data_IF_956232035375
#
_entry.id   IF_956232035375
#
_cell.length_a   1.000
_cell.length_b   1.000
_cell.length_c   1.000
_cell.angle_alpha   90.00
_cell.angle_beta   90.00
_cell.angle_gamma   90.00
#
_symmetry.space_group_name_H-M   'P 1'
#
loop_
_entity.id
_entity.type
_entity.pdbx_description
1 polymer ?
#
# COMPACT_ATOMS: atom_id res chain seq x y z
N UNK A 1 8.52 -2.33 3.57
CA UNK A 1 8.46 -3.90 3.46
C UNK A 1 9.41 -4.29 1.97
N UNK A 2 9.50 -5.47 1.98
CA UNK A 2 10.24 -5.32 0.73
C UNK A 2 9.43 -6.44 -0.46
N UNK A 3 9.66 -6.09 -1.76
CA UNK A 3 9.07 -7.40 -3.03
C UNK A 3 9.88 -8.98 -3.17
N UNK A 4 9.36 -9.11 -3.71
CA UNK A 4 9.69 -10.91 -3.59
C UNK A 4 10.97 -10.97 -3.83
N UNK A 5 12.03 -10.52 -4.39
CA UNK A 5 13.44 -10.04 -4.76
C UNK A 5 14.13 -9.99 -3.68
N UNK A 6 13.42 -9.87 -2.56
CA UNK A 6 14.31 -8.67 -1.46
C UNK A 6 14.64 -10.08 0.03
N UNK A 7 15.84 -9.90 -0.52
CA UNK A 7 17.28 -11.02 0.46
C UNK A 7 16.82 -10.19 1.94
N UNK A 8 16.68 -10.99 3.39
CA UNK A 8 16.79 -10.65 4.79
C UNK A 8 18.13 -9.66 4.56
N UNK A 9 19.28 -10.60 4.67
CA UNK A 9 20.88 -10.02 4.54
C UNK A 9 20.78 -8.86 3.72
N UNK A 10 20.21 -8.30 2.88
CA UNK A 10 20.44 -7.08 1.85
C UNK A 10 20.18 -6.32 2.85
N UNK A 11 18.53 -6.68 2.62
CA UNK A 11 17.87 -5.42 3.38
C UNK A 11 18.84 -5.46 4.85
N UNK A 12 19.31 -5.65 5.73
CA UNK A 12 19.62 -5.98 6.91
C UNK A 12 21.28 -5.03 6.81
N UNK A 13 21.85 -5.24 5.83
CA UNK A 13 23.45 -4.37 5.25
C UNK A 13 22.62 -3.07 5.02
N UNK A 14 22.18 -2.82 3.84
CA UNK A 14 20.66 -1.64 3.85
C UNK A 14 20.86 -1.06 4.96
N UNK A 15 20.02 -1.11 5.69
CA UNK A 15 19.51 -0.76 7.17
C UNK A 15 20.98 0.03 8.13
N UNK A 16 22.25 -1.14 7.80
CA UNK A 16 23.05 -0.85 8.63
C UNK A 16 23.86 0.09 7.88
N UNK A 17 24.08 0.02 6.98
CA UNK A 17 24.47 1.67 6.56
C UNK A 17 24.21 3.02 6.48
N UNK A 18 22.86 3.16 6.98
CA UNK A 18 21.70 3.93 7.30
C UNK A 18 21.99 4.72 8.92
N UNK A 19 22.52 5.43 9.02
CA UNK A 19 23.16 6.13 10.49
C UNK A 19 21.68 6.85 11.18
N UNK A 20 21.27 6.43 12.40
CA UNK A 20 19.93 6.83 12.71
C UNK A 20 18.38 6.07 13.16
N UNK A 21 18.97 4.70 12.07
CA UNK A 21 17.72 3.84 11.74
C UNK A 21 18.03 2.91 12.39
N UNK A 22 16.85 2.48 13.31
CA UNK A 22 16.85 0.93 13.70
C UNK A 22 15.77 0.32 12.99
N UNK A 23 16.11 -1.27 13.07
CA UNK A 23 15.23 -2.09 11.72
C UNK A 23 15.41 -2.91 12.88
N UNK A 24 13.58 -4.07 12.30
CA UNK A 24 13.29 -5.09 12.39
C UNK A 24 13.61 -5.89 10.71
N UNK A 25 14.34 -7.03 10.90
CA UNK A 25 14.41 -7.75 9.46
C UNK A 25 13.72 -8.96 9.81
N UNK A 26 12.28 -9.09 9.32
CA UNK A 26 11.75 -10.60 9.37
C UNK A 26 11.68 -11.30 8.15
N UNK A 27 11.96 -12.45 8.04
CA UNK A 27 11.84 -13.71 7.08
C UNK A 27 10.25 -14.20 7.23
N UNK A 28 9.22 -13.98 5.72
CA UNK A 28 8.19 -14.51 6.19
C UNK A 28 7.57 -15.60 5.28
N UNK A 29 6.73 -16.83 5.40
CA UNK A 29 6.68 -17.34 3.80
C UNK A 29 5.71 -16.93 2.77
N UNK A 30 5.92 -17.35 1.77
CA UNK A 30 5.56 -16.89 0.94
C UNK A 30 4.01 -17.22 0.61
N UNK A 31 3.40 -18.22 1.11
CA UNK A 31 2.24 -18.60 1.47
C UNK A 31 1.54 -17.30 2.74
N UNK A 32 -0.02 -17.56 2.76
CA UNK A 32 -0.47 -16.90 4.03
C UNK A 32 -0.03 -17.56 5.04
N UNK A 33 0.11 -16.26 5.57
CA UNK A 33 0.88 -16.83 7.33
C UNK A 33 -0.29 -17.34 8.08
N UNK A 34 0.07 -18.89 8.66
CA UNK A 34 -0.63 -19.44 9.61
C UNK A 34 -1.32 -18.69 10.67
N UNK A 35 -0.84 -17.67 10.67
CA UNK A 35 -1.40 -16.43 11.87
C UNK A 35 -2.58 -15.92 11.44
N UNK A 36 -2.98 -15.87 10.18
CA UNK A 36 -4.12 -15.14 9.56
C UNK A 36 -5.52 -16.37 9.11
N UNK A 37 -5.18 -17.26 8.74
CA UNK A 37 -5.98 -18.64 8.43
C UNK A 37 -7.24 -18.70 9.31
N UNK A 38 -7.40 -18.12 10.42
CA UNK A 38 -8.69 -18.12 10.81
C UNK A 38 -9.57 -17.21 10.48
N UNK A 39 -9.63 -16.37 9.09
CA UNK A 39 -10.40 -15.45 8.80
C UNK A 39 -10.43 -16.43 7.79
N UNK A 40 -11.95 -16.00 7.01
CA UNK A 40 -12.68 -16.96 5.99
C UNK A 40 -12.18 -16.53 4.65
N UNK A 41 -11.81 -14.94 4.50
CA UNK A 41 -11.28 -14.71 3.47
C UNK A 41 -9.80 -15.30 3.00
N UNK A 42 -9.60 -15.66 4.11
CA UNK A 42 -8.18 -15.94 4.19
C UNK A 42 -8.07 -17.84 3.43
N UNK A 43 -9.04 -18.19 3.78
CA UNK A 43 -9.39 -19.85 3.24
C UNK A 43 -9.42 -20.12 1.90
N UNK A 44 -9.80 -18.99 0.70
CA UNK A 44 -10.61 -18.60 -0.54
C UNK A 44 -9.47 -18.29 -1.28
N UNK A 45 -9.30 -20.31 -2.04
CA UNK A 45 -8.11 -20.26 -2.76
C UNK A 45 -8.16 -19.70 -3.88
N UNK A 46 -9.30 -20.03 -4.71
CA UNK A 46 -9.53 -19.44 -6.17
C UNK A 46 -9.52 -17.95 -6.40
N UNK A 47 -10.01 -17.67 -5.61
CA UNK A 47 -10.27 -15.92 -5.53
C UNK A 47 -8.78 -15.09 -5.44
N UNK A 48 -7.41 -16.35 -5.03
CA UNK A 48 -6.68 -15.58 -5.36
C UNK A 48 -5.05 -16.28 -6.29
N UNK A 49 -5.55 -15.32 -7.00
CA UNK A 49 -4.22 -15.64 -7.95
C UNK A 49 -2.82 -15.84 -7.14
N UNK A 50 -2.14 -16.74 -7.30
CA UNK A 50 -0.62 -16.97 -7.17
C UNK A 50 0.46 -15.91 -7.08
N UNK A 51 -0.02 -15.40 -7.70
CA UNK A 51 0.85 -13.80 -8.01
C UNK A 51 0.92 -12.92 -7.46
N UNK A 52 -0.33 -12.58 -6.29
CA UNK A 52 -0.42 -11.56 -5.89
C UNK A 52 0.48 -11.48 -4.54
N UNK A 53 1.47 -12.85 -4.07
CA UNK A 53 2.18 -13.09 -3.06
C UNK A 53 1.76 -12.77 -1.59
N UNK A 54 2.42 -12.15 -0.82
CA UNK A 54 2.61 -12.25 0.76
C UNK A 54 1.85 -10.58 1.60
N UNK A 55 1.51 -10.12 0.53
CA UNK A 55 1.71 -8.64 0.87
C UNK A 55 0.73 -8.47 2.02
N UNK A 56 -0.84 -8.85 1.77
CA UNK A 56 -1.65 -8.47 2.87
C UNK A 56 -1.18 -9.25 3.90
N UNK A 57 -0.46 -10.57 3.91
CA UNK A 57 0.03 -10.77 5.64
C UNK A 57 1.20 -10.37 6.56
N UNK A 58 2.21 -9.38 5.17
CA UNK A 58 2.98 -8.33 5.84
C UNK A 58 2.44 -7.23 6.54
N UNK A 59 1.40 -6.70 6.00
CA UNK A 59 1.07 -5.69 6.59
C UNK A 59 -0.28 -5.79 7.54
N UNK A 60 -0.87 -7.36 7.87
CA UNK A 60 -1.26 -7.37 8.85
C UNK A 60 -0.48 -7.96 10.01
N UNK A 61 0.83 -8.35 9.52
CA UNK A 61 1.80 -8.09 10.38
C UNK A 61 2.35 -6.95 11.26
N UNK A 62 2.43 -6.06 10.65
CA UNK A 62 2.91 -4.30 10.85
C UNK A 62 1.78 -4.34 11.42
N UNK A 63 0.55 -4.04 11.52
CA UNK A 63 -0.62 -4.13 12.30
C UNK A 63 -0.19 -4.69 13.98
N UNK A 64 -0.20 -5.87 13.80
CA UNK A 64 0.30 -6.63 15.02
C UNK A 64 1.27 -6.11 15.73
N UNK A 65 2.51 -5.91 15.18
CA UNK A 65 3.57 -5.62 15.55
C UNK A 65 3.50 -4.20 16.25
N UNK A 66 2.84 -3.02 15.72
CA UNK A 66 2.78 -2.24 16.05
C UNK A 66 1.90 -2.27 17.15
N UNK A 67 0.59 -3.13 17.57
CA UNK A 67 0.08 -2.90 18.27
C UNK A 67 0.60 -3.56 19.62
N UNK A 68 1.80 -4.55 19.68
CA UNK A 68 2.46 -5.37 20.82
C UNK A 68 3.32 -4.35 20.69
N UNK A 69 4.31 -3.62 19.64
CA UNK A 69 4.84 -2.37 20.45
C UNK A 69 4.30 -1.43 21.45
N UNK A 70 3.17 -1.24 21.47
CA UNK A 70 2.63 -0.39 21.83
C UNK A 70 2.52 1.15 21.09
N UNK A 71 2.74 0.85 19.88
CA UNK A 71 2.66 2.28 19.38
C UNK A 71 1.54 2.35 19.06
N UNK A 72 1.11 3.94 18.50
CA UNK A 72 -0.29 4.34 18.05
C UNK A 72 -0.48 4.87 16.67
N UNK A 73 0.89 4.60 16.05
CA UNK A 73 0.73 5.08 14.87
C UNK A 73 1.50 4.25 14.25
N UNK A 74 1.41 3.50 12.34
CA UNK A 74 2.59 3.04 11.65
C UNK A 74 2.27 3.74 10.42
N UNK A 75 3.34 3.72 9.91
CA UNK A 75 3.33 4.06 7.97
C UNK A 75 3.83 3.07 8.09
N UNK A 76 2.39 2.65 6.56
CA UNK A 76 3.04 1.45 5.45
C UNK A 76 3.83 1.99 4.57
N UNK A 77 4.62 1.58 3.72
CA UNK A 77 5.66 2.09 2.72
C UNK A 77 5.60 0.90 1.59
N UNK A 78 5.49 0.82 0.42
CA UNK A 78 5.92 -0.33 -0.23
C UNK A 78 7.67 0.24 -1.00
N UNK A 79 8.04 -1.07 -1.43
CA UNK A 79 10.00 -0.38 -1.40
C UNK A 79 9.60 0.10 -3.08
N UNK A 80 9.13 0.38 -3.86
CA UNK A 80 9.55 1.35 -5.24
C UNK A 80 8.55 2.60 -4.75
N UNK A 81 8.05 2.83 -3.90
CA UNK A 81 7.77 4.61 -3.26
C UNK A 81 9.07 5.73 -3.38
N UNK A 82 9.16 6.41 -3.82
CA UNK A 82 10.17 7.46 -3.87
C UNK A 82 9.84 8.97 -3.24
N UNK A 83 10.62 9.76 -3.17
CA UNK A 83 9.78 10.99 -2.94
C UNK A 83 9.38 11.72 -2.14
N UNK A 84 9.13 10.56 -0.83
CA UNK A 84 8.76 11.00 0.82
C UNK A 84 9.54 11.85 1.12
N UNK A 85 8.88 13.11 1.70
CA UNK A 85 9.44 14.53 2.34
C UNK A 85 8.95 14.02 4.18
N UNK A 86 10.37 14.67 4.74
CA UNK A 86 9.92 14.39 6.37
C UNK A 86 8.42 15.49 6.91
N UNK A 87 8.10 16.16 5.98
CA UNK A 87 6.85 17.22 6.48
C UNK A 87 5.74 16.44 5.66
N UNK A 88 5.75 15.86 5.19
CA UNK A 88 4.90 14.77 4.33
C UNK A 88 4.60 13.86 5.77
N UNK A 89 5.44 13.06 6.25
CA UNK A 89 5.54 12.02 7.15
C UNK A 89 4.97 12.74 8.76
N UNK A 90 5.65 14.00 9.17
CA UNK A 90 5.04 14.74 10.08
C UNK A 90 3.53 14.92 10.04
N UNK A 91 3.12 15.36 8.80
CA UNK A 91 1.60 16.07 8.78
C UNK A 91 0.59 15.05 8.29
N UNK A 92 1.01 13.75 8.04
CA UNK A 92 0.22 12.54 8.29
C UNK A 92 -0.18 11.84 9.61
N UNK A 93 1.37 11.76 10.09
CA UNK A 93 1.13 11.63 11.91
C UNK A 93 0.03 12.27 12.27
N UNK A 94 0.19 14.05 12.45
CA UNK A 94 -0.30 15.03 12.85
C UNK A 94 -1.71 14.88 12.18
N UNK A 95 -2.33 14.31 10.86
CA UNK A 95 -3.83 14.16 10.44
C UNK A 95 -4.41 12.59 11.47
N UNK A 96 -3.41 11.57 11.87
CA UNK A 96 -4.38 10.65 12.76
C UNK A 96 -4.96 11.42 13.82
N UNK A 97 -4.63 12.64 14.37
CA UNK A 97 -5.31 12.80 15.79
C UNK A 97 -6.91 13.42 15.29
N UNK A 98 -7.03 13.57 13.92
CA UNK A 98 -8.78 13.33 13.01
C UNK A 98 -9.23 12.51 12.32
N UNK A 99 -8.22 10.86 12.29
CA UNK A 99 -8.72 10.72 11.00
C UNK A 99 -7.82 9.19 11.35
N UNK A 100 -8.27 7.94 10.98
CA UNK A 100 -8.28 6.63 11.27
C UNK A 100 -6.87 6.21 10.51
N UNK A 101 -6.98 6.72 8.98
CA UNK A 101 -5.88 6.80 8.35
C UNK A 101 -5.40 7.74 7.53
N UNK A 102 -4.50 8.06 7.14
CA UNK A 102 -4.37 9.16 6.06
C UNK A 102 -3.08 8.75 4.57
N UNK A 103 -3.60 9.14 4.04
CA UNK A 103 -2.88 8.36 2.69
C UNK A 103 -2.10 9.66 1.61
N UNK A 104 -0.72 8.90 1.28
CA UNK A 104 -0.38 9.95 0.71
C UNK A 104 -0.26 9.56 -1.19
N UNK A 105 -1.09 9.62 -1.84
CA UNK A 105 -1.40 9.21 -3.03
C UNK A 105 0.02 9.22 -3.67
N UNK A 106 0.46 8.02 -4.95
CA UNK A 106 1.36 8.33 -5.94
C UNK A 106 1.17 8.76 -6.83
N UNK A 107 1.66 9.58 -7.38
CA UNK A 107 1.21 10.86 -8.65
C UNK A 107 1.82 10.74 -9.51
N UNK A 108 3.00 10.49 -9.57
CA UNK A 108 4.12 10.79 -10.40
C UNK A 108 4.25 8.65 -11.01
N UNK A 109 3.76 8.49 -11.80
CA UNK A 109 3.57 6.97 -11.85
C UNK A 109 2.17 6.35 -10.98
N UNK A 110 0.79 6.56 -11.45
CA UNK A 110 0.31 6.54 -10.40
C UNK A 110 -0.03 5.00 -9.88
N UNK A 111 -0.10 4.44 -8.81
CA UNK A 111 -0.19 3.03 -7.92
C UNK A 111 -1.63 2.45 -8.76
N UNK A 112 -1.99 1.87 -9.55
CA UNK A 112 -3.21 1.44 -10.00
C UNK A 112 -3.17 -0.03 -10.73
N UNK A 113 -4.19 -0.59 -11.18
CA UNK A 113 -4.29 -2.19 -11.46
C UNK A 113 -3.47 -1.33 -13.22
N UNK A 114 -3.31 -2.86 -14.01
CA UNK A 114 -3.14 -3.08 -15.37
C UNK A 114 -4.00 -2.10 -16.56
N UNK A 115 -5.67 -2.76 -16.33
CA UNK A 115 -6.59 -1.64 -16.94
C UNK A 115 -6.34 -0.43 -16.74
N UNK A 116 -6.22 -0.33 -15.52
CA UNK A 116 -6.20 1.40 -15.03
C UNK A 116 -4.93 2.05 -15.62
N UNK A 117 -3.67 1.70 -16.44
CA UNK A 117 -2.81 1.91 -16.93
C UNK A 117 -2.81 2.06 -18.56
N UNK A 118 -4.03 1.07 -18.77
CA UNK A 118 -4.09 0.84 -20.21
C UNK A 118 -5.69 2.17 -20.93
N UNK A 119 -6.17 2.31 -19.62
CA UNK A 119 -7.18 3.51 -19.74
C UNK A 119 -6.55 4.61 -20.17
N UNK A 120 -5.21 4.89 -19.01
CA UNK A 120 -4.72 6.25 -19.16
C UNK A 120 -3.98 6.39 -20.68
N UNK A 121 -3.29 5.08 -21.17
CA UNK A 121 -2.82 5.08 -22.16
C UNK A 121 -3.93 5.17 -23.66
N UNK A 122 -5.26 4.52 -23.46
CA UNK A 122 -6.58 5.32 -24.44
C UNK A 122 -6.58 6.81 -23.96
N UNK A 123 -5.63 7.82 -23.54
CA UNK A 123 -6.14 8.81 -23.39
C UNK A 123 -7.42 9.15 -22.41
N UNK A 124 -7.53 8.54 -21.82
CA UNK A 124 -8.66 8.67 -20.81
C UNK A 124 -8.31 9.37 -19.54
N UNK A 125 -9.35 10.03 -18.70
CA UNK A 125 -8.58 10.77 -17.68
C UNK A 125 -8.47 9.70 -16.29
N UNK A 126 -8.05 9.28 -15.72
CA UNK A 126 -7.85 8.32 -14.57
C UNK A 126 -7.42 9.24 -12.96
N UNK A 127 -7.90 9.13 -12.30
CA UNK A 127 -7.09 9.74 -10.37
C UNK A 127 -7.09 8.42 -9.65
N UNK A 128 -5.96 9.44 -9.55
CA UNK A 128 -5.59 8.51 -8.24
C UNK A 128 -6.02 8.14 -6.80
N UNK A 129 -6.43 7.31 -6.22
CA UNK A 129 -6.89 6.74 -4.63
C UNK A 129 -6.07 6.54 -3.57
N UNK A 130 -6.31 7.21 -2.37
CA UNK A 130 -5.02 6.39 -1.67
C UNK A 130 -5.36 5.06 -1.79
N UNK A 131 -3.73 4.71 -1.38
CA UNK A 131 -2.96 3.27 -1.23
C UNK A 131 -2.42 3.12 -0.22
N UNK A 132 -2.16 1.41 0.17
CA UNK A 132 -1.28 1.51 0.70
C UNK A 132 -0.12 1.58 0.54
N UNK A 133 0.14 1.68 -0.43
CA UNK A 133 1.37 2.20 -1.39
C UNK A 133 2.30 3.41 0.10
N UNK A 134 1.50 4.42 0.17
CA UNK A 134 2.20 5.10 1.23
C UNK A 134 1.19 5.84 2.77
N UNK A 135 0.51 4.86 3.07
CA UNK A 135 -0.21 4.64 4.19
C UNK A 135 -0.01 4.59 5.76
N UNK A 136 -0.64 6.20 6.43
CA UNK A 136 -0.10 6.36 7.99
C UNK A 136 -1.67 5.76 8.28
N UNK A 137 -1.78 5.19 9.56
CA UNK A 137 -2.40 4.47 10.54
C UNK A 137 -2.82 4.51 11.78
N UNK A 138 -3.84 5.13 12.52
CA UNK A 138 -3.88 4.90 13.72
C UNK A 138 -4.30 3.35 13.99
N UNK A 139 -3.39 2.84 14.72
CA UNK A 139 -3.89 1.63 14.80
C UNK A 139 -4.66 1.50 16.37
N UNK A 140 -5.06 2.28 16.92
CA UNK A 140 -6.59 1.99 17.96
C UNK A 140 -8.38 2.92 17.34
N UNK A 141 -8.02 3.18 16.10
CA UNK A 141 -9.25 3.26 15.49
C UNK A 141 -9.35 2.45 14.25
N UNK A 142 -8.00 1.75 13.46
CA UNK A 142 -8.46 1.15 12.67
C UNK A 142 -9.09 0.17 12.55
N UNK A 143 -9.53 -1.01 13.76
CA UNK A 143 -10.36 -1.87 13.67
C UNK A 143 -10.87 -2.91 12.30
N UNK A 144 -9.70 -2.27 11.57
CA UNK A 144 -9.67 -3.49 10.38
C UNK A 144 -8.35 -4.19 9.70
N UNK A 145 -8.59 -5.02 8.88
CA UNK A 145 -7.00 -5.69 8.04
C UNK A 145 -6.93 -6.21 6.45
N UNK A 146 -6.29 -6.05 6.27
CA UNK A 146 -5.67 -6.23 4.62
C UNK A 146 -6.18 -7.98 4.44
N UNK A 147 -7.17 -8.07 3.76
CA UNK A 147 -7.18 -9.13 3.24
C UNK A 147 -6.51 -9.98 2.26
N UNK A 148 -6.55 -10.93 2.31
CA UNK A 148 -5.89 -11.73 1.06
C UNK A 148 -6.29 -11.86 -0.42
N UNK A 149 -6.29 -10.97 -1.20
CA UNK A 149 -6.90 -10.22 -2.28
C UNK A 149 -6.21 -9.18 -2.89
N UNK A 150 -6.07 -9.05 -4.19
CA UNK A 150 -5.71 -7.93 -5.17
C UNK A 150 -6.33 -6.10 -4.49
N UNK A 151 -6.06 -5.45 -4.14
CA UNK A 151 -5.96 -3.88 -3.43
C UNK A 151 -6.90 -4.00 -2.13
N UNK A 152 -5.90 -5.18 -1.55
CA UNK A 152 -6.26 -5.41 -0.14
C UNK A 152 -6.21 -3.87 1.09
N UNK A 153 -5.96 -3.14 0.51
CA UNK A 153 -5.71 -1.93 0.74
C UNK A 153 -7.02 -1.21 1.24
N UNK A 154 -7.51 -1.21 -0.15
CA UNK A 154 -9.12 -0.58 -0.64
C UNK A 154 -10.46 -1.44 0.72
N UNK A 155 -9.62 -2.55 0.26
CA UNK A 155 -10.88 -3.32 1.53
C UNK A 155 -10.12 -2.98 2.94
N UNK A 156 -8.98 -2.96 3.34
CA UNK A 156 -9.09 -2.14 4.94
C UNK A 156 -9.46 -0.67 5.01
N UNK A 157 -9.28 0.02 3.54
CA UNK A 157 -9.97 1.54 3.67
C UNK A 157 -11.45 1.85 4.01
N UNK A 158 -12.21 0.36 3.42
CA UNK A 158 -13.42 0.37 3.23
C UNK A 158 -14.28 0.94 4.64
N UNK A 159 -14.08 0.10 5.66
CA UNK A 159 -14.61 0.26 6.84
C UNK A 159 -14.56 2.06 7.31
N UNK A 160 -12.91 2.56 7.14
CA UNK A 160 -12.75 3.64 7.63
C UNK A 160 -13.35 4.78 6.97
N UNK A 161 -13.67 4.65 5.29
CA UNK A 161 -14.51 5.38 4.38
C UNK A 161 -15.69 5.64 4.36
N UNK A 162 -16.27 4.70 4.89
CA UNK A 162 -17.72 4.33 5.13
C UNK A 162 -17.99 5.38 6.67
N UNK A 163 -16.93 5.36 7.52
CA UNK A 163 -17.16 6.18 8.86
C UNK A 163 -16.62 8.12 8.70
N UNK A 164 -16.03 8.33 7.20
CA UNK A 164 -15.30 9.68 6.70
C UNK A 164 -14.03 9.65 7.71
N UNK A 165 -13.40 8.31 8.00
CA UNK A 165 -12.02 8.54 8.97
C UNK A 165 -11.02 8.36 8.16
N UNK A 166 -11.03 8.65 6.73
CA UNK A 166 -9.67 8.75 5.82
C UNK A 166 -9.54 9.86 4.90
N UNK A 167 -8.01 10.95 5.08
CA UNK A 167 -7.61 11.73 4.08
C UNK A 167 -6.66 11.28 3.43
N UNK A 168 -6.40 12.28 2.86
CA UNK A 168 -5.20 12.38 2.10
C UNK A 168 -4.36 13.81 2.06
N UNK A 169 -2.58 13.58 2.63
CA UNK A 169 -2.01 14.65 2.89
C UNK A 169 -0.78 14.69 1.73
N UNK A 170 -0.34 15.65 1.59
CA UNK A 170 0.80 15.51 0.38
C UNK A 170 0.94 14.28 -1.17
N UNK A 171 2.03 14.05 -1.38
CA UNK A 171 2.00 13.08 -2.32
C UNK A 171 3.61 12.16 -2.53
N UNK A 172 2.90 11.29 -3.09
CA UNK A 172 4.77 10.22 -3.20
C UNK A 172 4.70 9.67 -4.82
N UNK A 173 5.46 9.75 -5.09
CA UNK A 173 6.14 9.21 -6.73
C UNK A 173 6.46 7.50 -6.23
N UNK A 174 5.64 6.61 -6.96
CA UNK A 174 6.29 5.22 -7.94
C UNK A 174 7.71 5.50 -8.84
N UNK A 175 8.29 4.02 -8.47
CA UNK A 175 9.37 3.72 -9.51
C UNK A 175 8.31 3.19 -10.88
N UNK A 176 8.41 3.81 -11.42
CA UNK A 176 8.10 3.34 -12.75
C UNK A 176 8.08 1.84 -13.36
N UNK A 177 7.49 1.04 -13.59
CA UNK A 177 7.39 -0.63 -14.13
C UNK A 177 6.62 -0.91 -15.69
N UNK A 178 7.13 -1.55 -16.18
CA UNK A 178 6.34 -2.28 -17.38
C UNK A 178 5.21 -2.54 -17.01
N UNK A 179 3.57 -1.89 -17.26
CA UNK A 179 2.56 -2.53 -16.91
C UNK A 179 1.88 -3.82 -17.15
N UNK A 180 2.59 -3.65 -19.20
CA UNK A 180 2.04 -4.61 -20.09
C UNK A 180 3.14 -5.89 -20.26
N UNK A 181 4.18 -6.13 -19.55
CA UNK A 181 4.89 -6.68 -19.53
C UNK A 181 4.30 -8.65 -19.74
N UNK A 182 3.40 -8.16 -17.98
CA UNK A 182 2.75 -9.53 -18.08
C UNK A 182 1.39 -9.70 -18.68
N UNK A 183 1.06 -10.21 -19.66
CA UNK A 183 -0.61 -10.38 -20.03
C UNK A 183 -1.25 -10.99 -19.02
N UNK A 184 -0.74 -11.52 -18.01
CA UNK A 184 -1.79 -12.64 -17.06
C UNK A 184 -2.15 -12.01 -15.62
N UNK A 185 -1.15 -10.86 -15.48
CA UNK A 185 -1.52 -9.67 -14.27
C UNK A 185 -2.95 -8.81 -13.97
N UNK A 186 -2.77 -8.43 -15.20
CA UNK A 186 -4.81 -7.50 -15.47
C UNK A 186 -6.11 -8.74 -15.58
N UNK A 187 -5.49 -10.18 -15.77
CA UNK A 187 -6.38 -11.05 -15.23
C UNK A 187 -6.53 -11.49 -13.79
N UNK A 188 -4.96 -11.94 -13.35
CA UNK A 188 -5.43 -12.52 -11.91
C UNK A 188 -5.49 -10.87 -11.07
N UNK A 189 -5.73 -9.36 -11.34
CA UNK A 189 -5.84 -8.56 -10.69
C UNK A 189 -7.46 -8.25 -10.70
N UNK A 190 -7.85 -8.81 -11.61
CA UNK A 190 -9.40 -8.43 -11.72
C UNK A 190 -10.65 -8.73 -10.77
N UNK A 191 -10.77 -9.80 -9.91
CA UNK A 191 -11.38 -9.87 -8.80
C UNK A 191 -11.53 -8.73 -7.85
N UNK A 192 -10.02 -8.81 -7.24
CA UNK A 192 -9.58 -7.53 -6.40
C UNK A 192 -10.16 -6.54 -6.72
N UNK A 193 -10.31 -6.04 -8.09
CA UNK A 193 -10.31 -5.02 -8.65
C UNK A 193 -12.12 -4.33 -8.67
N UNK A 194 -12.75 -6.11 -8.65
CA UNK A 194 -13.99 -5.72 -8.91
C UNK A 194 -14.87 -5.79 -7.39
N UNK A 195 -14.45 -6.29 -6.54
CA UNK A 195 -14.35 -6.28 -4.68
C UNK A 195 -14.41 -4.77 -4.54
N UNK A 196 -12.77 -4.58 -4.67
CA UNK A 196 -12.44 -3.11 -4.12
C UNK A 196 -13.11 -1.40 -4.92
N UNK A 197 -13.29 -1.23 -6.03
CA UNK A 197 -13.57 -1.19 -7.01
C UNK A 197 -15.37 -0.73 -6.43
N UNK A 198 -16.13 -1.71 -6.32
CA UNK A 198 -17.27 -2.37 -6.33
C UNK A 198 -17.59 -1.73 -4.84
N UNK A 199 -16.90 -1.99 -4.07
CA UNK A 199 -17.12 -1.34 -2.37
C UNK A 199 -17.29 0.43 -2.41
N UNK A 200 -16.05 0.40 -2.60
CA UNK A 200 -15.69 2.09 -3.08
C UNK A 200 -16.84 2.82 -3.99
N UNK A 201 -17.08 2.57 -5.45
CA UNK A 201 -17.97 2.67 -5.66
C UNK A 201 -19.63 2.63 -5.32
N UNK A 202 -20.24 1.49 -4.16
CA UNK A 202 -20.99 1.89 -3.78
C UNK A 202 -21.25 2.81 -2.57
N UNK A 203 -20.07 3.05 -1.70
CA UNK A 203 -20.09 3.72 -0.75
C UNK A 203 -20.02 5.24 -1.52
N UNK A 204 -20.18 5.79 -2.61
CA UNK A 204 -20.61 7.27 -2.87
C UNK A 204 -22.01 7.00 -2.69
N UNK A 205 -23.35 6.22 -2.41
CA UNK A 205 -24.36 6.33 -3.06
C UNK A 205 -25.17 5.48 -1.50
N UNK A 206 -24.54 4.68 -0.64
CA UNK A 206 -25.09 4.12 0.36
C UNK A 206 -24.07 4.02 1.67
N UNK A 207 -24.73 3.20 2.51
CA UNK A 207 -23.27 3.25 3.52
C UNK A 207 -23.21 1.33 3.78
N UNK A 208 -21.74 1.19 4.02
CA UNK A 208 -22.08 -0.50 4.01
C UNK A 208 -23.04 -1.20 4.91
N UNK A 209 -23.62 -0.69 5.49
CA UNK A 209 -24.74 -1.66 6.50
C UNK A 209 -26.32 -0.79 5.64
N UNK A 210 -27.33 -1.76 5.16
CA UNK A 210 -26.52 -3.02 4.77
C UNK A 210 -25.86 -3.26 3.68
N UNK A 211 -24.62 -4.22 3.49
CA UNK A 211 -23.75 -5.04 2.29
C UNK A 211 -24.47 -4.66 0.76
N UNK A 212 -23.62 -4.49 -0.06
CA UNK A 212 -24.20 -4.47 -1.32
C UNK A 212 -24.69 -5.78 -1.70
N UNK A 213 -25.61 -5.76 -2.33
CA UNK A 213 -26.44 -6.98 -2.72
C UNK A 213 -26.27 -7.71 -4.04
N UNK A 214 -26.15 -8.97 -4.20
CA UNK A 214 -26.05 -9.50 -5.88
C UNK A 214 -26.57 -8.67 -7.08
N UNK A 215 -28.18 -8.03 -7.17
CA UNK A 215 -28.07 -7.24 -8.31
C UNK A 215 -27.40 -6.12 -8.44
N UNK A 216 -26.73 -4.93 -7.14
CA UNK A 216 -25.77 -4.63 -7.52
C UNK A 216 -24.11 -4.76 -7.96
N UNK A 217 -24.20 -5.86 -7.87
CA UNK A 217 -23.05 -6.73 -8.21
C UNK A 217 -22.90 -7.15 -9.51
N UNK A 218 -24.40 -7.63 -10.32
CA UNK A 218 -24.66 -7.80 -11.36
C UNK A 218 -24.35 -6.64 -12.25
N UNK A 219 -25.14 -5.21 -11.46
CA UNK A 219 -24.74 -4.10 -12.22
C UNK A 219 -23.24 -3.24 -12.54
N UNK A 220 -22.45 -4.01 -11.84
CA UNK A 220 -21.07 -3.27 -11.44
C UNK A 220 -20.33 -4.49 -12.27
N UNK A 221 -20.44 -5.59 -12.71
CA UNK A 221 -19.42 -6.24 -13.35
C UNK A 221 -20.00 -5.62 -14.49
N UNK A 222 -21.32 -5.68 -15.90
CA UNK A 222 -22.13 -5.25 -16.82
C UNK A 222 -20.76 -3.60 -16.33
N UNK A 223 -20.92 -2.76 -16.00
CA UNK A 223 -20.54 -1.51 -15.95
C UNK A 223 -18.69 -1.12 -15.69
N UNK A 224 -18.17 -2.54 -15.36
CA UNK A 224 -16.77 -2.91 -15.70
C UNK A 224 -16.26 -3.67 -16.38
N UNK A 225 -17.17 -4.04 -17.17
CA UNK A 225 -17.16 -4.83 -18.63
C UNK A 225 -16.66 -3.39 -19.79
N UNK A 226 -17.71 -2.74 -19.32
CA UNK A 226 -17.89 -1.75 -20.61
C UNK A 226 -16.56 -0.62 -20.20
N UNK A 227 -16.37 -0.79 -18.98
CA UNK A 227 -14.95 0.06 -18.74
C UNK A 227 -14.11 -0.53 -19.80
N UNK A 228 -13.37 -1.84 -19.05
CA UNK A 228 -12.36 -2.43 -19.84
C UNK A 228 -12.58 -2.37 -21.73
N UNK A 229 -13.96 -2.94 -22.13
CA UNK A 229 -14.14 -2.61 -23.61
C UNK A 229 -13.63 -0.88 -23.97
N UNK A 230 -14.15 0.03 -23.36
CA UNK A 230 -13.98 1.15 -23.59
C UNK A 230 -12.44 1.18 -23.43
N UNK A 231 -11.65 1.14 -22.99
CA UNK A 231 -10.38 1.20 -22.51
C UNK A 231 -9.55 0.39 -23.70
N UNK A 232 -10.07 -0.67 -24.19
CA UNK A 232 -9.32 -1.49 -25.06
C UNK A 232 -9.97 -1.28 -26.74
N UNK A 233 -10.97 -0.17 -26.65
CA UNK A 233 -11.25 0.17 -28.15
C UNK A 233 -10.24 1.34 -28.33
N UNK A 234 -9.75 2.64 -27.51
CA UNK A 234 -8.53 3.42 -26.98
C UNK A 234 -7.57 2.62 -27.16
N UNK A 235 -6.84 1.79 -26.91
CA UNK A 235 -5.12 1.22 -27.04
C UNK A 235 -5.37 0.59 -28.59
N UNK A 236 -6.40 0.22 -28.85
CA UNK A 236 -6.40 -0.44 -30.38
C UNK A 236 -6.44 0.13 -31.67
N UNK A 237 -6.62 1.96 -31.24
CA UNK A 237 -6.95 2.99 -32.37
C UNK A 237 -5.74 3.19 -32.18
N UNK A 238 -4.52 2.83 -31.19
CA UNK A 238 -2.77 3.80 -30.85
C UNK A 238 -2.27 2.39 -31.58
N UNK A 239 -2.76 1.08 -31.62
CA UNK A 239 -1.55 0.08 -31.62
C UNK A 239 -0.86 0.21 -32.48
N UNK A 240 -1.72 0.75 -33.73
CA UNK A 240 -0.68 0.75 -35.39
C UNK A 240 0.63 1.09 -35.14
N UNK A 241 1.09 2.46 -33.69
CA UNK A 241 1.70 3.89 -33.92
C UNK A 241 2.63 3.24 -32.64
N UNK A 242 1.97 2.40 -31.48
CA UNK A 242 2.60 2.88 -30.11
C UNK A 242 2.56 0.91 -30.13
N UNK A 243 3.36 0.23 -29.86
CA UNK A 243 3.59 -1.21 -29.58
C UNK A 243 3.12 -1.18 -28.13
N UNK A 244 3.32 -0.20 -27.20
CA UNK A 244 2.95 -0.73 -25.96
C UNK A 244 1.52 -0.56 -25.58
N UNK A 245 0.37 0.11 -26.41
CA UNK A 245 -0.93 0.17 -26.51
C UNK A 245 -1.10 -1.38 -27.20
N UNK A 246 -0.75 -1.65 -28.23
CA UNK A 246 -0.67 -3.24 -28.51
C UNK A 246 -0.87 -4.31 -27.66
N UNK A 247 0.22 -4.08 -26.22
CA UNK A 247 0.60 -4.70 -25.20
C UNK A 247 -0.64 -4.57 -24.34
N UNK A 248 -1.08 -3.36 -24.24
CA UNK A 248 -2.02 -3.29 -23.22
C UNK A 248 -3.46 -3.88 -23.76
N UNK A 249 -3.68 -3.82 -25.21
CA UNK A 249 -5.15 -5.24 -25.92
C UNK A 249 -4.95 -6.34 -25.43
N UNK A 250 -3.79 -6.78 -25.38
CA UNK A 250 -3.37 -7.99 -24.66
C UNK A 250 -4.14 -8.54 -23.86
N UNK A 251 -3.35 -7.32 -22.60
CA UNK A 251 -3.93 -7.39 -20.91
C UNK A 251 -5.07 -7.02 -20.97
N UNK A 252 -5.33 -6.41 -21.32
CA UNK A 252 -7.09 -5.86 -21.28
C UNK A 252 -8.00 -7.31 -21.57
N UNK A 253 -7.55 -8.00 -22.69
CA UNK A 253 -7.93 -9.33 -23.51
C UNK A 253 -8.34 -10.33 -22.22
N UNK A 254 -7.19 -10.48 -21.41
CA UNK A 254 -6.84 -11.16 -20.34
C UNK A 254 -7.99 -10.83 -18.97
N UNK A 255 -7.83 -9.47 -18.92
CA UNK A 255 -9.09 -9.03 -17.99
C UNK A 255 -10.26 -9.30 -18.29
N UNK A 256 -10.47 -9.11 -19.26
CA UNK A 256 -11.96 -9.29 -19.90
C UNK A 256 -12.39 -10.30 -19.62
N UNK A 257 -11.59 -11.48 -20.22
CA UNK A 257 -11.43 -13.11 -19.82
C UNK A 257 -11.82 -13.68 -18.85
N UNK A 258 -11.01 -12.73 -17.49
CA UNK A 258 -11.21 -13.02 -16.21
C UNK A 258 -12.64 -12.41 -15.83
N UNK A 259 -13.13 -11.20 -15.99
CA UNK A 259 -13.94 -10.25 -15.37
C UNK A 259 -15.23 -11.88 -16.07
N UNK A 260 -15.16 -12.39 -17.06
CA UNK A 260 -16.30 -13.30 -17.57
C UNK A 260 -16.52 -14.94 -16.86
N UNK A 261 -15.68 -14.50 -16.11
CA UNK A 261 -15.80 -15.64 -14.88
C UNK A 261 -15.73 -14.99 -13.90
N UNK A 262 -16.54 -14.43 -13.43
CA UNK A 262 -17.14 -13.47 -11.97
C UNK A 262 -18.35 -13.79 -12.16
N UNK A 263 -19.04 -14.00 -11.00
CA UNK A 263 -20.36 -14.69 -10.65
C UNK A 263 -20.80 -13.55 -9.65
N UNK A 264 -22.00 -12.74 -9.93
CA UNK A 264 -22.28 -11.80 -8.44
C UNK A 264 -22.10 -12.40 -7.55
N UNK A 265 -22.70 -13.24 -7.77
CA UNK A 265 -23.15 -14.56 -5.79
C UNK A 265 -22.13 -14.26 -5.41
N UNK A 266 -20.68 -15.23 -5.97
CA UNK A 266 -19.34 -15.40 -5.33
C UNK A 266 -18.77 -13.92 -5.20
N UNK A 267 -19.05 -12.52 -5.58
CA UNK A 267 -18.36 -11.31 -4.87
C UNK A 267 -19.33 -11.08 -3.49
N UNK A 268 -20.81 -11.17 -3.30
CA UNK A 268 -21.69 -11.37 -2.60
C UNK A 268 -21.46 -11.94 -1.34
N UNK A 269 -21.18 -13.15 -1.89
CA UNK A 269 -20.30 -14.44 -0.61
C UNK A 269 -18.77 -13.60 0.01
N UNK A 270 -18.32 -13.49 -1.04
CA UNK A 270 -16.82 -12.62 -0.44
C UNK A 270 -16.87 -11.44 0.40
N UNK A 271 -17.60 -10.70 -0.20
CA UNK A 271 -17.82 -9.70 0.74
C UNK A 271 -18.76 -9.76 2.24
N UNK A 272 -19.33 -10.62 2.37
CA UNK A 272 -20.46 -10.96 3.30
C UNK A 272 -19.25 -11.91 4.06
N UNK A 273 -18.10 -12.80 3.74
CA UNK A 273 -16.92 -13.14 4.20
C UNK A 273 -15.96 -12.29 4.97
N UNK A 274 -15.89 -10.96 4.17
CA UNK A 274 -15.12 -10.22 4.74
C UNK A 274 -15.76 -9.13 5.84
N UNK A 275 -16.85 -9.24 5.81
CA UNK A 275 -17.74 -8.08 6.68
C UNK A 275 -17.58 -9.42 8.36
N UNK A 276 -17.67 -10.96 8.32
CA UNK A 276 -16.97 -11.61 9.17
C UNK A 276 -15.94 -11.49 9.68
N UNK A 277 -15.04 -11.60 8.72
CA UNK A 277 -14.10 -11.53 9.30
C UNK A 277 -13.38 -9.75 10.19
N UNK A 278 -14.06 -8.88 9.28
CA UNK A 278 -13.68 -7.86 10.68
C UNK A 278 -14.13 -8.08 11.99
N UNK A 279 -14.83 -9.09 12.69
CA UNK A 279 -15.74 -8.87 13.56
C UNK A 279 -14.64 -9.86 14.20
N UNK A 280 -14.20 -10.91 13.40
CA UNK A 280 -13.25 -11.80 13.81
C UNK A 280 -11.54 -11.30 14.36
N UNK A 281 -11.34 -10.24 13.35
CA UNK A 281 -10.12 -9.73 13.32
C UNK A 281 -10.11 -8.39 14.70
N UNK A 282 -11.18 -8.12 14.91
CA UNK A 282 -11.64 -7.41 16.08
C UNK A 282 -11.24 -8.16 17.51
N UNK A 283 -11.69 -9.39 17.43
CA UNK A 283 -11.59 -10.40 18.53
C UNK A 283 -10.22 -10.62 18.59
N UNK A 284 -9.14 -11.16 17.41
CA UNK A 284 -7.96 -11.25 17.63
C UNK A 284 -7.39 -10.09 18.41
N UNK A 285 -7.56 -8.95 17.73
CA UNK A 285 -6.76 -8.43 18.16
C UNK A 285 -6.95 -7.61 19.40
N UNK A 286 -7.64 -7.58 20.29
CA UNK A 286 -8.41 -7.43 21.51
C UNK A 286 -7.58 -8.81 22.25
N UNK A 287 -7.03 -10.00 21.92
CA UNK A 287 -6.39 -10.67 22.92
C UNK A 287 -4.73 -10.93 23.03
N UNK A 288 -4.24 -9.85 22.18
CA UNK A 288 -2.75 -9.20 22.42
C UNK A 288 -2.98 -8.06 23.34
N UNK A 289 -1.93 -8.00 24.01
CA UNK A 289 -1.32 -6.83 25.31
C UNK A 289 -0.38 -6.52 24.21
N UNK A 290 -0.08 -4.96 24.90
CA UNK A 290 1.25 -4.67 24.38
C UNK A 290 2.51 -5.02 25.08
N UNK A 291 3.38 -5.72 24.56
CA UNK A 291 4.89 -5.67 25.29
C UNK A 291 6.02 -4.70 25.86
N UNK A 292 6.75 -4.98 26.03
CA UNK A 292 8.18 -4.36 26.06
C UNK A 292 8.65 -3.27 24.91
N UNK A 293 8.92 -4.26 23.74
CA UNK A 293 9.52 -3.70 22.91
C UNK A 293 9.84 -4.80 21.78
N UNK A 294 9.79 -4.41 20.85
CA UNK A 294 9.84 -4.79 19.01
C UNK A 294 10.39 -5.93 19.67
N UNK A 295 11.29 -6.40 19.71
CA UNK A 295 12.09 -7.69 20.02
C UNK A 295 11.17 -8.86 21.26
N UNK A 296 10.62 -8.02 22.13
CA UNK A 296 9.41 -9.12 22.78
C UNK A 296 8.60 -9.36 21.86
N UNK A 297 8.12 -8.26 21.23
CA UNK A 297 6.84 -8.35 20.28
C UNK A 297 7.17 -9.63 19.03
N UNK A 298 8.54 -9.75 18.61
CA UNK A 298 8.93 -10.85 17.88
C UNK A 298 8.78 -11.74 17.99
N UNK A 299 9.36 -11.83 19.75
CA UNK A 299 9.60 -13.53 20.47
C UNK A 299 7.97 -13.72 20.74
N UNK A 300 7.18 -13.00 21.12
CA UNK A 300 5.99 -13.24 21.47
C UNK A 300 5.49 -14.00 19.91
N UNK A 301 5.73 -13.55 19.06
CA UNK A 301 4.58 -13.61 17.83
C UNK A 301 5.18 -15.18 17.12
N UNK A 302 6.85 -15.79 17.09
CA UNK A 302 7.94 -16.72 17.03
C UNK A 302 8.27 -16.38 15.59
N UNK A 303 8.44 -15.04 15.48
CA UNK A 303 8.94 -14.82 14.35
C UNK A 303 10.48 -14.67 14.51
N UNK A 304 10.80 -15.41 12.80
CA UNK A 304 12.31 -15.36 12.73
C UNK A 304 13.05 -14.16 12.04
N UNK A 305 14.12 -13.45 12.62
CA UNK A 305 14.62 -12.17 12.11
C UNK A 305 15.31 -11.52 13.08
N UNK A 306 16.43 -10.60 12.54
CA UNK A 306 17.07 -9.90 13.57
C UNK A 306 16.90 -8.31 14.02
N UNK A 307 17.16 -7.87 14.69
CA UNK A 307 16.81 -6.60 15.32
C UNK A 307 18.27 -5.79 15.10
N UNK A 308 18.39 -5.06 14.36
CA UNK A 308 19.47 -4.10 13.81
C UNK A 308 19.34 -2.72 14.30
N UNK A 309 19.99 -2.46 15.49
CA UNK A 309 19.93 -0.91 16.29
C UNK A 309 20.42 0.18 15.85
N UNK A 310 19.82 1.58 15.42
CA UNK A 310 20.88 2.97 15.34
C UNK A 310 22.02 2.62 15.42
N UNK A 311 22.68 2.73 14.61
CA UNK A 311 24.00 3.28 14.72
C UNK A 311 24.25 4.69 14.96
N UNK A 312 24.43 5.26 16.25
CA UNK A 312 25.27 6.60 16.46
C UNK A 312 25.76 7.57 15.17
N UNK A 313 25.62 8.69 15.10
CA UNK A 313 25.87 9.76 14.35
C UNK A 313 27.63 9.38 14.75
N UNK A 314 28.70 9.07 13.71
CA UNK A 314 30.43 9.63 14.44
C UNK A 314 29.32 10.64 14.80
N UNK A 315 30.06 11.38 16.22
CA UNK A 315 30.15 12.82 16.53
C UNK A 315 31.74 13.31 16.12
N UNK A 316 31.05 14.73 15.70
CA UNK A 316 31.32 15.67 14.90
C UNK A 316 32.86 15.35 15.77
N UNK A 317 34.27 15.68 14.95
CA UNK A 317 35.79 15.65 15.81
C UNK A 317 35.35 16.75 16.62
N UNK A 318 35.56 16.52 18.15
CA UNK A 318 35.53 17.66 18.79
C UNK A 318 36.81 19.04 18.38
N UNK A 319 36.25 20.54 17.75
CA UNK A 319 37.23 21.43 17.55
C UNK A 319 38.24 21.10 18.12
N UNK A 320 39.46 20.77 18.16
CA UNK A 320 40.10 20.90 19.51
C UNK A 320 40.96 22.44 19.72
N UNK A 321 40.34 23.05 20.51
CA UNK A 321 40.65 24.65 20.93
C UNK A 321 42.15 24.57 21.13
N UNK A 322 42.67 24.97 20.17
CA UNK A 322 43.85 25.56 20.09
C UNK A 322 43.64 26.50 18.49
N UNK A 323 43.00 27.69 18.52
CA UNK A 323 43.34 28.36 17.87
C UNK A 323 42.77 30.02 18.16
N UNK A 324 43.31 30.27 19.73
CA UNK A 324 43.79 31.67 19.83
C UNK A 324 45.23 31.98 19.73
N UNK A 325 45.02 33.14 18.32
CA UNK A 325 45.31 34.05 17.76
C UNK A 325 45.28 34.26 16.09
N UNK A 326 43.85 34.52 16.06
CA UNK A 326 43.69 34.99 14.51
C UNK A 326 42.80 36.42 14.73
N UNK A 327 43.32 37.50 15.15
CA UNK A 327 42.52 38.94 14.74
C UNK A 327 41.58 39.18 13.75
N UNK A 328 40.35 38.95 13.41
CA UNK A 328 39.93 39.44 12.37
C UNK A 328 40.35 40.62 11.62
N UNK A 329 40.75 40.27 10.23
CA UNK A 329 40.67 41.89 9.61
C UNK A 329 39.39 42.62 9.61
N UNK A 330 39.79 43.71 9.42
CA UNK A 330 39.10 45.19 9.47
C UNK A 330 37.82 45.02 8.28
N UNK A 331 36.58 45.61 8.58
CA UNK A 331 35.56 45.07 7.43
C UNK A 331 35.31 46.54 7.16
N UNK A 332 36.18 47.15 6.26
CA UNK A 332 36.21 48.18 5.12
C UNK A 332 36.51 47.54 4.19
N UNK A 333 36.22 47.72 3.08
CA UNK A 333 36.67 47.03 1.58
C UNK A 333 36.17 45.05 1.63
N UNK A 334 34.81 44.82 0.76
CA UNK A 334 34.82 44.94 -0.80
C UNK A 334 33.14 45.09 -1.25
N UNK A 335 32.98 46.54 -1.84
CA UNK A 335 31.54 46.32 -2.88
C UNK A 335 31.50 45.92 -3.97
N UNK A 336 30.72 45.01 -4.57
CA UNK A 336 30.72 44.60 -5.71
C UNK A 336 31.11 43.83 -6.38
N UNK A 337 30.28 42.68 -6.61
CA UNK A 337 30.24 42.28 -8.45
C UNK A 337 29.72 41.08 -8.56
N UNK A 338 28.39 40.75 -9.13
CA UNK A 338 27.56 39.74 -9.68
C UNK A 338 26.87 41.06 -10.65
N UNK A 339 27.20 41.12 -11.83
CA UNK A 339 26.43 41.41 -13.16
C UNK A 339 25.41 40.16 -13.61
N UNK A 340 24.02 40.11 -13.89
CA UNK A 340 22.89 39.53 -14.88
C UNK A 340 23.30 38.20 -15.08
#
# INVERSE_FOLDING_TARGET
MCSHDAVADLVADKVRSVAGVSAVVVELPVETDPRFTFLETSQRGKERPSTHGNLSSKRNLGLLLGQLAGWRTVIFLDDDICGLETNAVQSAAKALSHHAAVGMPAVDFPDNSVVCHANRRASRRQDVFVSGSALAVDLAEAETFFPEIYNEDWLFLAPLLDRKAVSAFGSVSQLGYAPFEDISRAGDQEFGEVVAEGLVGYLHSAELNPLPKIDYWKAFLESRSRFISHAMLGCEAKAGSDEEAGAAVSALKSAQEALARIEADVVEDYVAAWSRDLVAWRSYMRTHSPVNDLTDAMKYLGLRGEFIPARRHPRPPERSGKDHDRRPPNPAQTQRLCPE
#
